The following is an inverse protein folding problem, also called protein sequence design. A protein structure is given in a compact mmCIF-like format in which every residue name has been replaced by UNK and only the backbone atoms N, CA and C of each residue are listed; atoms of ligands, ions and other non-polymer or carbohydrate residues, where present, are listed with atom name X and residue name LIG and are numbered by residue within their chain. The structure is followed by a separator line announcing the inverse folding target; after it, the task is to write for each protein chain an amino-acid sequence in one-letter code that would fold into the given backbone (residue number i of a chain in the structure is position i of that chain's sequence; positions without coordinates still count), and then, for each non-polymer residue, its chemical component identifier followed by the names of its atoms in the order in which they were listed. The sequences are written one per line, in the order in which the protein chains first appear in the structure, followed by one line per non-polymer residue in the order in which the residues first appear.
data_IF_969851928332
#
_entry.id   IF_969851928332
#
_cell.length_a   1.000
_cell.length_b   1.000
_cell.length_c   1.000
_cell.angle_alpha   90.00
_cell.angle_beta   90.00
_cell.angle_gamma   90.00
#
_symmetry.space_group_name_H-M   'P 1'
#
loop_
_entity.id
_entity.type
_entity.pdbx_description
1 polymer ?
#
# COMPACT_ATOMS: atom_id res chain seq x y z
N UNK A 1 35.71 -19.06 57.25
CA UNK A 1 36.41 -18.57 56.33
C UNK A 1 35.97 -17.46 55.67
N UNK A 2 36.24 -16.14 55.47
CA UNK A 2 35.73 -15.13 54.98
C UNK A 2 36.57 -14.63 53.57
N UNK A 3 35.84 -14.91 52.71
CA UNK A 3 36.30 -14.23 51.20
C UNK A 3 36.36 -13.05 50.82
N UNK A 4 36.89 -12.20 50.98
CA UNK A 4 36.71 -10.80 50.80
C UNK A 4 37.36 -10.60 49.02
N UNK A 5 36.78 -10.59 48.33
CA UNK A 5 36.48 -10.12 46.58
C UNK A 5 36.44 -8.65 46.59
N UNK A 6 37.51 -8.41 46.21
CA UNK A 6 37.48 -6.70 45.50
C UNK A 6 37.29 -7.19 44.06
N UNK A 7 36.63 -6.26 43.81
CA UNK A 7 35.89 -6.13 42.61
C UNK A 7 37.43 -5.17 42.00
N UNK A 8 38.56 -5.41 41.07
CA UNK A 8 39.19 -5.05 40.74
C UNK A 8 38.70 -4.77 39.58
N UNK A 9 38.16 -3.69 38.74
CA UNK A 9 38.00 -3.19 37.57
C UNK A 9 37.22 -1.76 37.78
N UNK A 10 37.12 -0.69 36.67
CA UNK A 10 36.45 0.37 36.63
C UNK A 10 34.95 0.18 36.08
N UNK A 11 34.41 0.11 37.18
CA UNK A 11 32.53 0.16 36.79
C UNK A 11 32.40 0.75 36.39
N UNK A 12 32.60 2.13 36.30
CA UNK A 12 31.31 2.97 35.24
C UNK A 12 31.92 2.93 33.84
N UNK A 13 33.10 2.42 33.41
CA UNK A 13 33.38 1.88 32.23
C UNK A 13 32.58 0.78 31.63
N UNK A 14 32.60 -0.64 32.45
CA UNK A 14 31.57 -1.66 32.41
C UNK A 14 30.08 -1.28 32.01
N UNK A 15 29.25 0.09 33.57
CA UNK A 15 28.17 0.51 33.16
C UNK A 15 28.08 0.88 31.87
N UNK A 16 28.84 1.67 31.15
CA UNK A 16 29.22 2.52 29.93
C UNK A 16 28.73 1.63 29.02
N UNK A 17 30.18 0.53 28.49
CA UNK A 17 29.79 -0.35 27.63
C UNK A 17 28.59 -1.04 27.54
N UNK A 18 28.16 -1.54 29.19
CA UNK A 18 26.33 -2.13 28.48
C UNK A 18 25.43 -1.25 28.59
N UNK A 19 25.13 -0.19 28.33
CA UNK A 19 24.31 0.91 28.06
C UNK A 19 24.83 0.84 26.69
N UNK A 20 25.41 0.83 26.38
CA UNK A 20 26.07 1.17 24.86
C UNK A 20 25.74 -0.50 24.16
N UNK A 21 25.31 -1.38 24.84
CA UNK A 21 25.68 -2.64 24.19
C UNK A 21 23.72 -2.62 24.50
N UNK A 22 23.43 -1.94 24.91
CA UNK A 22 21.46 -2.02 25.19
C UNK A 22 21.19 -1.34 24.37
N UNK A 23 22.03 -0.05 24.01
CA UNK A 23 21.27 1.18 22.86
C UNK A 23 21.43 0.17 21.49
N UNK A 24 22.00 -0.41 21.30
CA UNK A 24 22.42 -1.22 19.87
C UNK A 24 21.77 -1.94 19.96
N UNK A 25 21.54 -3.37 20.46
CA UNK A 25 20.63 -3.98 21.44
C UNK A 25 19.13 -3.71 20.36
N UNK A 26 18.69 -2.47 21.31
CA UNK A 26 17.02 -2.12 21.23
C UNK A 26 17.12 -1.17 19.78
N UNK A 27 18.07 -0.48 19.08
CA UNK A 27 17.90 0.04 18.27
C UNK A 27 17.70 -1.14 16.73
N UNK A 28 18.69 -1.94 17.01
CA UNK A 28 18.51 -3.26 15.99
C UNK A 28 16.56 -3.76 15.85
N UNK A 29 16.75 -4.03 17.26
CA UNK A 29 15.04 -4.97 17.49
C UNK A 29 13.80 -4.19 16.61
N UNK A 30 14.56 -2.53 16.80
CA UNK A 30 13.33 -1.89 16.21
C UNK A 30 13.64 -1.87 15.03
N UNK A 31 14.40 -1.81 14.18
CA UNK A 31 14.71 -1.87 12.94
C UNK A 31 13.86 -2.89 12.22
N UNK A 32 14.14 -3.95 12.59
CA UNK A 32 13.68 -5.42 12.83
C UNK A 32 12.03 -5.23 12.67
N UNK A 33 11.59 -5.31 13.96
CA UNK A 33 10.13 -4.97 13.71
C UNK A 33 9.62 -4.47 12.90
N UNK A 34 9.87 -2.66 12.73
CA UNK A 34 9.63 -1.38 11.89
C UNK A 34 9.85 -2.15 10.91
N UNK A 35 10.65 -2.84 9.62
CA UNK A 35 10.63 -3.41 8.45
C UNK A 35 9.48 -4.53 8.39
N UNK A 36 9.79 -5.67 9.62
CA UNK A 36 9.00 -6.75 9.33
C UNK A 36 7.19 -6.13 9.35
N UNK A 37 6.92 -5.31 10.09
CA UNK A 37 5.58 -5.02 10.08
C UNK A 37 5.37 -4.04 8.50
N UNK A 38 6.35 -3.37 7.76
CA UNK A 38 6.09 -3.22 6.31
C UNK A 38 5.94 -4.04 5.91
N UNK A 39 7.25 -5.23 5.74
CA UNK A 39 6.76 -6.22 5.18
C UNK A 39 5.63 -7.06 4.68
N UNK A 40 4.82 -7.09 5.94
CA UNK A 40 4.29 -8.00 6.23
C UNK A 40 3.13 -7.31 5.32
N UNK A 41 2.38 -5.94 6.12
CA UNK A 41 1.67 -4.78 5.23
C UNK A 41 1.25 -4.91 4.08
N UNK A 42 2.80 -5.13 3.23
CA UNK A 42 3.03 -5.73 2.01
C UNK A 42 2.14 -6.98 1.64
N UNK A 43 2.69 -7.77 2.05
CA UNK A 43 2.35 -9.35 1.78
C UNK A 43 0.76 -9.24 1.97
N UNK A 44 0.27 -8.28 2.83
CA UNK A 44 -1.14 -8.38 2.82
C UNK A 44 -1.60 -7.74 1.07
N UNK A 45 -1.19 -6.59 1.09
CA UNK A 45 -1.72 -5.96 0.14
C UNK A 45 -1.41 -6.62 -1.39
N UNK A 46 -0.53 -7.47 -1.40
CA UNK A 46 -0.54 -7.90 -2.34
C UNK A 46 -1.43 -9.28 -2.43
N UNK A 47 -1.34 -10.57 -1.31
CA UNK A 47 -2.31 -11.29 -1.03
C UNK A 47 -3.76 -10.88 -1.64
N UNK A 48 -4.01 -9.38 -0.75
CA UNK A 48 -5.47 -8.46 -1.46
C UNK A 48 -5.54 -9.11 -2.92
N UNK A 49 -4.47 -9.39 -4.01
CA UNK A 49 -4.40 -9.00 -5.13
C UNK A 49 -4.60 -7.10 -6.01
N UNK A 50 -4.56 -6.27 -5.15
CA UNK A 50 -3.62 -5.05 -5.07
C UNK A 50 -2.48 -4.77 -5.71
N UNK A 51 -1.69 -5.54 -6.04
CA UNK A 51 -0.29 -5.49 -6.88
C UNK A 51 0.67 -4.77 -6.11
N UNK A 52 1.55 -5.19 -6.38
CA UNK A 52 3.13 -4.84 -5.88
C UNK A 52 3.28 -3.11 -6.41
N UNK A 53 2.54 -2.44 -7.13
CA UNK A 53 2.56 -1.14 -6.63
C UNK A 53 2.26 -0.22 -5.27
N UNK A 54 0.94 -0.94 -5.14
CA UNK A 54 0.11 -0.26 -4.06
C UNK A 54 0.84 -0.95 -2.46
N UNK A 55 1.23 -2.07 -3.08
CA UNK A 55 2.24 -2.72 -1.76
C UNK A 55 3.35 -2.01 -1.19
N UNK A 56 4.41 -1.53 -2.40
CA UNK A 56 5.50 -0.41 -2.28
C UNK A 56 5.01 1.11 -2.10
N UNK A 57 3.94 1.33 -1.66
CA UNK A 57 3.64 2.73 -0.88
C UNK A 57 3.94 2.75 0.33
N UNK A 58 4.04 1.15 1.10
CA UNK A 58 4.11 0.87 2.23
C UNK A 58 5.94 1.65 2.40
N UNK A 59 5.99 2.45 3.69
CA UNK A 59 6.95 2.72 3.93
C UNK A 59 7.81 2.62 5.35
N UNK A 60 8.69 2.85 5.43
CA UNK A 60 9.41 2.68 7.22
C UNK A 60 10.68 3.95 7.64
N UNK A 61 10.70 4.17 8.49
CA UNK A 61 11.60 4.96 9.16
C UNK A 61 11.60 4.64 10.39
N UNK A 62 13.37 4.56 10.95
CA UNK A 62 13.18 4.35 13.00
C UNK A 62 14.79 5.48 13.09
N UNK A 63 13.93 5.71 13.88
CA UNK A 63 14.27 6.66 14.84
C UNK A 63 15.46 6.18 15.96
N UNK A 64 16.41 7.11 16.49
CA UNK A 64 16.90 8.11 15.75
C UNK A 64 17.54 7.83 14.12
N UNK A 65 17.87 8.43 13.42
CA UNK A 65 18.08 8.67 12.02
C UNK A 65 19.72 7.70 12.23
N UNK A 66 20.31 8.94 12.77
CA UNK A 66 21.84 8.25 12.90
C UNK A 66 21.65 7.83 14.55
N UNK A 67 22.62 7.21 14.85
CA UNK A 67 23.08 6.87 16.37
C UNK A 67 22.36 5.38 16.42
N UNK A 68 22.41 5.48 17.69
CA UNK A 68 22.16 4.16 18.81
C UNK A 68 21.01 4.52 19.69
N UNK A 69 19.75 3.99 20.05
CA UNK A 69 19.52 4.79 21.51
C UNK A 69 18.57 3.74 22.38
N UNK A 70 18.68 4.20 23.75
CA UNK A 70 17.96 3.12 24.66
C UNK A 70 16.18 3.10 24.37
N UNK A 71 16.05 4.32 23.60
CA UNK A 71 14.25 4.14 23.49
C UNK A 71 14.39 4.38 21.68
N UNK A 72 14.19 3.38 20.99
CA UNK A 72 14.43 3.80 19.79
C UNK A 72 12.52 3.32 19.11
N UNK A 73 12.48 4.30 17.73
CA UNK A 73 11.33 4.62 17.49
C UNK A 73 11.30 4.14 15.84
N UNK A 74 9.97 3.11 15.62
CA UNK A 74 9.62 2.90 14.32
C UNK A 74 8.41 4.00 13.61
N UNK A 75 8.87 3.98 12.76
CA UNK A 75 7.08 4.66 11.98
C UNK A 75 6.92 3.85 10.61
N UNK A 76 5.96 3.68 10.62
CA UNK A 76 5.22 2.74 9.36
C UNK A 76 4.18 3.53 8.58
N UNK A 77 4.43 4.12 7.46
CA UNK A 77 2.93 4.66 6.63
C UNK A 77 2.98 4.56 5.45
N UNK A 78 1.68 4.49 4.53
CA UNK A 78 1.54 4.82 3.34
C UNK A 78 1.72 5.71 2.56
N UNK A 79 2.13 6.06 1.36
CA UNK A 79 1.94 6.72 0.41
C UNK A 79 0.79 7.15 -0.40
N UNK A 80 0.67 6.38 -0.36
CA UNK A 80 -1.05 6.01 -0.51
C UNK A 80 -2.32 5.62 0.12
N UNK A 81 -2.62 6.66 1.76
CA UNK A 81 -3.38 6.16 2.76
C UNK A 81 -4.55 5.98 2.16
N UNK A 82 -5.26 7.35 1.76
CA UNK A 82 -6.67 7.25 1.01
C UNK A 82 -7.16 5.74 0.21
N UNK A 83 -6.21 5.30 -0.87
CA UNK A 83 -6.64 3.65 -1.53
C UNK A 83 -6.52 2.94 -0.91
N UNK A 84 -5.30 2.46 0.37
CA UNK A 84 -5.43 1.48 1.48
C UNK A 84 -6.96 1.52 2.26
N UNK A 85 -7.07 2.83 2.99
CA UNK A 85 -8.52 2.71 3.28
C UNK A 85 -9.77 2.27 3.02
N UNK A 86 -9.74 3.10 1.84
CA UNK A 86 -10.63 2.68 1.01
C UNK A 86 -11.31 0.91 0.54
N UNK A 87 -10.16 0.56 0.87
CA UNK A 87 -10.14 -0.88 0.66
C UNK A 87 -10.48 -1.33 1.59
N UNK A 88 -9.96 -1.32 3.07
CA UNK A 88 -9.74 -1.52 4.71
C UNK A 88 -11.57 -1.39 5.02
N UNK A 89 -12.32 -0.09 4.88
CA UNK A 89 -13.32 0.14 4.88
C UNK A 89 -14.35 -0.55 3.65
N UNK A 90 -13.97 -1.32 2.87
CA UNK A 90 -14.96 -1.18 2.13
C UNK A 90 -16.04 -0.06 1.25
N UNK A 91 -14.75 1.10 0.59
CA UNK A 91 -16.02 1.84 0.54
C UNK A 91 -16.02 1.66 -1.40
N UNK A 92 -17.65 2.24 -1.40
CA UNK A 92 -18.34 2.43 -2.47
C UNK A 92 -17.58 3.17 -3.97
N UNK A 93 -17.31 2.29 -4.91
CA UNK A 93 -17.06 3.14 -6.03
C UNK A 93 -17.57 3.24 -6.62
N UNK A 94 -18.12 4.74 -7.00
CA UNK A 94 -19.05 5.12 -7.90
C UNK A 94 -18.59 6.42 -8.94
N UNK A 95 -19.66 6.21 -10.10
CA UNK A 95 -19.20 7.77 -11.19
C UNK A 95 -19.54 9.07 -9.87
N UNK A 96 -18.19 10.15 -10.63
CA UNK A 96 -17.94 11.24 -9.85
C UNK A 96 -19.60 11.95 -10.48
N UNK A 97 -19.73 12.07 -11.78
CA UNK A 97 -20.74 12.91 -12.28
C UNK A 97 -22.00 11.62 -12.31
N UNK A 98 -22.29 11.21 -11.49
CA UNK A 98 -23.68 10.43 -11.15
C UNK A 98 -24.01 9.01 -12.55
N UNK A 99 -25.14 8.67 -12.15
CA UNK A 99 -25.79 7.55 -12.75
C UNK A 99 -24.99 5.82 -12.38
N UNK A 100 -23.79 5.34 -13.47
CA UNK A 100 -22.77 4.34 -13.39
C UNK A 100 -21.64 4.82 -14.00
N UNK A 101 -20.42 3.89 -13.07
CA UNK A 101 -19.59 3.45 -13.58
C UNK A 101 -19.58 3.05 -14.60
N UNK A 102 -18.69 3.56 -15.40
CA UNK A 102 -18.16 3.04 -16.78
C UNK A 102 -17.10 2.03 -16.77
N UNK A 103 -16.95 0.90 -16.60
CA UNK A 103 -15.68 -0.03 -16.66
C UNK A 103 -15.60 -0.23 -18.28
N UNK A 104 -14.28 -0.16 -19.26
CA UNK A 104 -14.19 -0.89 -20.12
C UNK A 104 -14.20 -2.55 -20.59
N UNK A 105 -15.54 -2.94 -20.96
CA UNK A 105 -15.08 -4.61 -21.20
C UNK A 105 -14.14 -4.82 -22.43
N UNK A 106 -14.06 -5.89 -22.91
CA UNK A 106 -13.21 -6.80 -23.42
C UNK A 106 -13.12 -6.16 -25.09
N UNK A 107 -14.19 -5.62 -25.32
CA UNK A 107 -14.84 -5.35 -26.75
C UNK A 107 -14.01 -3.97 -26.99
N UNK A 108 -13.87 -3.06 -25.59
CA UNK A 108 -13.87 -1.78 -25.72
C UNK A 108 -12.10 -1.44 -25.76
N UNK A 109 -11.82 -0.66 -26.52
CA UNK A 109 -9.99 -0.75 -26.96
C UNK A 109 -9.67 0.25 -25.34
N UNK A 110 -8.22 -0.47 -25.13
CA UNK A 110 -7.56 0.41 -23.84
C UNK A 110 -7.58 1.54 -23.87
N UNK A 111 -7.61 2.38 -25.13
CA UNK A 111 -7.03 3.86 -24.95
C UNK A 111 -8.09 4.14 -26.61
N UNK A 112 -8.48 5.04 -26.51
CA UNK A 112 -8.59 6.02 -27.57
C UNK A 112 -7.75 7.24 -27.59
N UNK A 113 -6.92 7.42 -28.87
CA UNK A 113 -5.63 8.11 -28.87
C UNK A 113 -4.72 7.66 -27.48
N UNK A 114 -4.40 9.03 -27.48
CA UNK A 114 -3.74 9.04 -26.38
C UNK A 114 -4.57 9.16 -24.64
N UNK A 115 -5.94 9.33 -24.83
CA UNK A 115 -6.83 9.14 -23.49
C UNK A 115 -7.55 7.60 -22.83
N UNK A 116 -7.76 7.43 -21.66
CA UNK A 116 -8.72 6.50 -21.55
C UNK A 116 -10.01 7.00 -21.87
N UNK A 117 -10.57 5.42 -22.24
CA UNK A 117 -12.04 5.26 -22.90
C UNK A 117 -12.74 5.76 -21.91
N UNK A 118 -14.17 6.71 -22.26
CA UNK A 118 -15.03 7.05 -21.64
C UNK A 118 -16.39 6.47 -22.97
N UNK A 119 -17.43 6.58 -22.24
CA UNK A 119 -18.61 6.38 -22.81
C UNK A 119 -18.81 7.32 -24.28
N UNK A 120 -18.65 8.75 -23.93
CA UNK A 120 -18.35 9.70 -25.17
C UNK A 120 -17.70 9.36 -25.94
N UNK A 121 -15.97 9.56 -25.52
CA UNK A 121 -15.20 9.02 -26.35
C UNK A 121 -15.08 7.93 -27.23
N UNK A 122 -15.76 7.03 -26.54
CA UNK A 122 -15.87 5.66 -27.54
C UNK A 122 -17.18 6.00 -28.62
N UNK A 123 -18.05 6.92 -28.46
CA UNK A 123 -19.55 7.00 -29.42
C UNK A 123 -19.00 8.60 -30.57
N UNK A 124 -18.44 8.95 -30.46
CA UNK A 124 -17.11 9.93 -31.05
C UNK A 124 -16.58 9.31 -31.89
N UNK A 125 -15.40 8.23 -31.18
CA UNK A 125 -14.78 7.19 -32.17
C UNK A 125 -15.52 6.33 -33.00
N UNK A 126 -16.77 6.17 -32.89
CA UNK A 126 -17.17 5.09 -33.34
C UNK A 126 -17.83 5.43 -34.64
N UNK A 127 -18.34 6.98 -34.14
CA UNK A 127 -19.68 7.67 -35.12
C UNK A 127 -21.26 7.18 -34.88
N UNK A 128 -20.97 6.18 -33.62
CA UNK A 128 -22.28 5.31 -33.13
C UNK A 128 -22.76 5.59 -31.79
N UNK A 129 -23.80 6.07 -31.42
CA UNK A 129 -24.12 6.03 -29.74
C UNK A 129 -24.40 5.02 -29.38
N UNK A 130 -24.24 4.99 -28.05
CA UNK A 130 -23.46 3.48 -27.18
C UNK A 130 -25.16 3.51 -26.47
N UNK A 131 -25.64 2.49 -26.86
CA UNK A 131 -27.13 1.83 -26.20
C UNK A 131 -27.06 1.19 -25.09
N UNK A 132 -27.81 1.77 -23.69
CA UNK A 132 -27.80 1.10 -22.80
C UNK A 132 -28.86 -0.07 -22.32
N UNK A 133 -27.98 -1.36 -22.10
CA UNK A 133 -28.87 -2.53 -22.51
C UNK A 133 -29.03 -2.79 -20.66
N UNK A 134 -29.85 -2.95 -20.01
CA UNK A 134 -29.89 -3.75 -18.66
C UNK A 134 -30.16 -5.28 -19.06
N UNK A 135 -29.26 -5.82 -17.74
CA UNK A 135 -29.25 -7.29 -17.95
C UNK A 135 -29.80 -7.90 -16.75
N UNK A 136 -30.65 -8.41 -16.59
CA UNK A 136 -31.54 -9.61 -15.64
C UNK A 136 -29.72 -9.99 -14.45
N UNK A 137 -29.70 -9.96 -13.52
CA UNK A 137 -28.62 -10.94 -13.04
C UNK A 137 -27.22 -10.57 -12.94
N UNK A 138 -26.73 -9.74 -13.70
CA UNK A 138 -25.28 -9.26 -14.08
C UNK A 138 -25.30 -7.33 -14.29
N UNK A 139 -24.03 -6.99 -14.52
CA UNK A 139 -23.51 -5.93 -14.84
C UNK A 139 -24.35 -5.24 -16.09
N UNK A 140 -25.15 -4.21 -16.09
CA UNK A 140 -25.32 -2.97 -17.75
C UNK A 140 -24.65 -2.99 -18.27
N UNK A 141 -24.64 -3.09 -19.58
CA UNK A 141 -23.95 -3.14 -20.75
C UNK A 141 -24.14 -1.45 -21.34
N UNK A 142 -22.53 -1.15 -21.97
CA UNK A 142 -22.90 0.17 -23.46
C UNK A 142 -22.40 -0.35 -24.22
N UNK A 143 -23.49 -0.49 -25.09
CA UNK A 143 -23.47 -1.36 -26.70
C UNK A 143 -23.29 -0.27 -27.41
N UNK A 144 -22.25 -0.76 -28.63
CA UNK A 144 -22.72 -0.12 -30.44
C UNK A 144 -23.28 -1.12 -30.81
N UNK A 145 -24.55 -0.41 -31.70
CA UNK A 145 -25.10 -1.47 -32.38
C UNK A 145 -24.54 -2.10 -33.83
N UNK A 146 -24.44 -2.83 -34.35
CA UNK A 146 -24.18 -3.12 -35.76
C UNK A 146 -22.44 -3.13 -35.63
N UNK A 147 -21.71 -3.36 -34.57
CA UNK A 147 -20.36 -4.10 -34.31
C UNK A 147 -20.22 -5.41 -33.51
N UNK A 148 -19.23 -5.75 -34.44
CA UNK A 148 -19.01 -7.68 -33.75
C UNK A 148 -17.17 -6.89 -32.89
N UNK A 149 -18.27 -7.58 -31.47
CA UNK A 149 -16.88 -7.81 -30.92
C UNK A 149 -15.78 -8.90 -31.87
N UNK A 150 -14.25 -8.12 -31.49
CA UNK A 150 -12.75 -8.78 -32.39
C UNK A 150 -12.73 -9.47 -31.35
#
# INVERSE_FOLDING_TARGET
MRVLAAIRGDLARVMADEVKATERAASSAMRDATNGLKLDLRAQVTGAGLGPRLANTWRSQTYPDSGESLRPAGLVWSKAPHIIRAFDEGATIRSADGFWLAVPGPGCPARIGKKRPTPRLVEERLGIPLRFVYRRGGPSLLVADDMRAR
#
